data_IF_941482151747
#
_entry.id   IF_941482151747
#
_cell.length_a   1.000
_cell.length_b   1.000
_cell.length_c   1.000
_cell.angle_alpha   90.00
_cell.angle_beta   90.00
_cell.angle_gamma   90.00
#
_symmetry.space_group_name_H-M   'P 1'
#
loop_
_entity.id
_entity.type
_entity.pdbx_description
1 polymer ?
#
# COMPACT_ATOMS: atom_id res chain seq x y z
N UNK A 1 7.81 -64.82 -0.10
CA UNK A 1 8.35 -64.59 -1.76
C UNK A 1 9.15 -63.36 -2.02
N UNK A 2 10.25 -63.44 -2.02
CA UNK A 2 11.33 -62.54 -2.50
C UNK A 2 11.57 -62.07 -4.04
N UNK A 3 11.49 -60.63 -4.01
CA UNK A 3 12.26 -60.03 -5.44
C UNK A 3 12.90 -59.14 -4.98
N UNK A 4 13.87 -58.06 -4.50
CA UNK A 4 14.92 -58.30 -5.51
C UNK A 4 15.41 -56.99 -5.81
N UNK A 5 16.46 -56.54 -5.31
CA UNK A 5 16.98 -54.91 -5.28
C UNK A 5 17.71 -54.97 -7.07
N UNK A 6 17.71 -53.65 -7.48
CA UNK A 6 18.72 -53.14 -8.63
C UNK A 6 19.11 -51.82 -8.20
N UNK A 7 20.35 -51.83 -7.74
CA UNK A 7 21.26 -50.70 -7.69
C UNK A 7 21.66 -50.29 -8.57
N UNK A 8 21.45 -48.90 -9.06
CA UNK A 8 21.59 -47.74 -10.02
C UNK A 8 22.75 -46.92 -8.98
N UNK A 9 23.92 -47.01 -9.38
CA UNK A 9 25.34 -46.18 -8.98
C UNK A 9 25.17 -44.66 -9.69
N UNK A 10 24.69 -44.06 -9.11
CA UNK A 10 25.41 -42.73 -10.03
C UNK A 10 26.34 -42.06 -9.32
N UNK A 11 27.92 -41.69 -10.04
CA UNK A 11 29.08 -41.59 -9.56
C UNK A 11 28.94 -39.73 -9.82
N UNK A 12 28.67 -38.90 -8.79
CA UNK A 12 28.66 -37.17 -9.03
C UNK A 12 30.37 -36.94 -8.31
N UNK A 13 30.97 -36.51 -9.28
CA UNK A 13 32.32 -36.22 -9.30
C UNK A 13 32.07 -34.48 -8.40
N UNK A 14 33.18 -34.18 -7.18
CA UNK A 14 33.02 -32.78 -6.67
C UNK A 14 33.54 -32.29 -7.72
N UNK A 15 32.83 -30.72 -7.65
CA UNK A 15 33.05 -29.49 -8.68
C UNK A 15 34.27 -28.96 -7.44
N UNK A 16 35.39 -28.82 -8.11
CA UNK A 16 36.21 -27.42 -7.42
C UNK A 16 36.15 -26.41 -8.01
N UNK A 17 35.74 -25.03 -7.37
CA UNK A 17 36.04 -24.23 -8.10
C UNK A 17 37.16 -23.32 -8.29
N UNK A 18 37.59 -23.33 -9.65
CA UNK A 18 38.97 -22.72 -9.97
C UNK A 18 38.90 -21.01 -10.09
N UNK A 19 40.21 -20.89 -9.06
CA UNK A 19 40.11 -19.43 -8.53
C UNK A 19 40.51 -18.50 -9.79
N UNK A 20 39.57 -16.98 -10.22
CA UNK A 20 39.94 -16.06 -10.96
C UNK A 20 40.31 -14.50 -10.08
N UNK A 21 41.61 -14.21 -9.70
CA UNK A 21 41.90 -13.49 -9.35
C UNK A 21 41.61 -12.22 -9.93
N UNK A 22 41.40 -11.05 -9.29
CA UNK A 22 41.32 -9.74 -10.23
C UNK A 22 40.57 -8.53 -8.91
N UNK A 23 41.27 -8.55 -8.20
CA UNK A 23 40.94 -7.32 -6.95
C UNK A 23 42.03 -5.65 -7.85
N UNK A 24 40.74 -4.92 -8.03
CA UNK A 24 41.34 -3.35 -8.60
C UNK A 24 41.24 -2.84 -7.04
N UNK A 25 42.28 -2.40 -7.11
CA UNK A 25 42.64 -1.63 -6.01
C UNK A 25 42.32 -0.20 -6.51
N UNK A 26 41.95 0.67 -5.97
CA UNK A 26 41.98 2.05 -5.84
C UNK A 26 42.58 2.51 -5.61
N UNK A 27 43.44 3.87 -5.66
CA UNK A 27 44.67 4.37 -4.83
C UNK A 27 43.86 5.48 -3.29
N UNK A 28 44.39 4.98 -2.67
CA UNK A 28 44.60 5.92 -1.46
C UNK A 28 45.09 7.04 -1.35
N UNK A 29 44.50 8.30 -1.42
CA UNK A 29 44.83 9.74 -0.91
C UNK A 29 45.32 9.40 0.13
N UNK A 30 46.42 9.54 0.57
CA UNK A 30 47.94 9.95 1.53
C UNK A 30 47.71 11.56 1.68
N UNK A 31 46.84 12.08 2.49
CA UNK A 31 46.63 13.13 3.24
C UNK A 31 46.00 13.62 4.22
N UNK A 32 45.82 13.11 5.20
CA UNK A 32 45.20 13.75 6.02
C UNK A 32 45.68 14.02 7.70
N UNK A 33 46.48 15.32 8.10
CA UNK A 33 46.98 15.26 9.10
C UNK A 33 45.80 15.41 10.11
N UNK A 34 45.51 15.04 11.41
CA UNK A 34 44.95 15.77 12.49
C UNK A 34 45.98 16.53 12.76
N UNK A 35 45.50 17.77 13.12
CA UNK A 35 46.15 18.99 13.82
C UNK A 35 45.15 19.79 15.24
N UNK A 36 45.76 19.00 16.64
CA UNK A 36 45.65 19.98 17.38
C UNK A 36 44.63 20.79 17.78
N UNK A 37 44.30 20.36 19.54
CA UNK A 37 43.69 20.86 20.49
C UNK A 37 43.89 22.47 20.17
N UNK A 38 42.29 23.17 20.39
CA UNK A 38 42.43 24.55 20.98
C UNK A 38 41.83 24.44 21.98
N UNK A 39 42.30 25.41 23.17
CA UNK A 39 41.40 25.47 24.46
C UNK A 39 40.10 26.31 24.45
N UNK A 40 38.83 25.58 25.50
CA UNK A 40 37.94 26.69 25.30
C UNK A 40 38.08 27.88 26.23
N UNK A 41 37.86 29.05 25.24
CA UNK A 41 37.97 30.56 25.70
C UNK A 41 36.33 30.37 26.69
N UNK A 42 36.36 31.12 27.58
CA UNK A 42 35.45 31.24 28.64
C UNK A 42 35.32 33.11 27.60
N UNK A 43 34.22 33.18 27.79
CA UNK A 43 33.43 34.52 27.41
C UNK A 43 32.90 34.87 28.29
N UNK A 44 33.23 35.92 29.07
CA UNK A 44 32.36 36.63 30.32
C UNK A 44 31.58 38.09 29.35
N UNK A 45 30.43 38.18 29.76
CA UNK A 45 29.05 38.98 29.21
C UNK A 45 29.66 40.09 30.45
N UNK A 46 29.97 41.50 29.01
CA UNK A 46 29.70 42.49 29.39
C UNK A 46 28.42 43.22 28.96
N UNK A 47 27.60 43.73 29.95
CA UNK A 47 26.87 44.58 29.77
C UNK A 47 26.89 45.92 28.98
N UNK A 48 26.63 45.95 27.85
CA UNK A 48 26.43 47.69 27.15
C UNK A 48 25.15 48.33 27.43
N UNK A 49 25.28 49.80 27.68
CA UNK A 49 23.85 50.07 27.83
C UNK A 49 23.36 50.55 26.29
N UNK A 50 22.08 50.14 26.26
CA UNK A 50 20.91 50.69 24.78
C UNK A 50 20.95 52.12 25.00
N UNK A 51 21.97 53.09 23.85
CA UNK A 51 21.53 54.35 23.56
C UNK A 51 20.47 54.34 22.63
N UNK A 52 18.62 54.92 23.73
CA UNK A 52 18.36 55.57 22.49
C UNK A 52 18.43 56.76 21.56
N UNK A 53 18.12 56.04 20.07
CA UNK A 53 17.68 56.89 19.12
C UNK A 53 16.72 57.45 18.80
N UNK A 54 15.88 58.93 18.93
CA UNK A 54 14.52 58.78 18.36
C UNK A 54 13.93 58.62 16.93
N UNK A 55 13.02 57.83 17.30
CA UNK A 55 11.91 57.88 15.84
C UNK A 55 11.71 59.16 14.62
N UNK A 56 12.44 59.18 13.97
CA UNK A 56 11.75 60.08 12.68
C UNK A 56 10.46 59.89 11.85
N UNK A 57 9.80 60.46 12.03
CA UNK A 57 8.42 60.73 11.49
C UNK A 57 8.52 60.19 10.10
N UNK A 58 8.57 59.53 9.53
CA UNK A 58 8.38 59.58 7.86
C UNK A 58 6.93 60.23 7.31
N UNK A 59 6.57 61.40 6.84
CA UNK A 59 5.59 61.76 6.56
C UNK A 59 5.54 60.64 4.86
N UNK A 60 4.32 60.07 4.94
CA UNK A 60 4.04 59.46 3.03
C UNK A 60 3.67 60.80 2.20
N UNK A 61 4.62 61.19 0.87
CA UNK A 61 3.81 62.18 -0.04
C UNK A 61 3.30 61.40 -0.83
N UNK A 62 2.15 61.76 -1.35
CA UNK A 62 1.05 61.22 -2.33
C UNK A 62 2.21 60.59 -3.67
N UNK A 63 1.55 59.56 -4.29
CA UNK A 63 2.26 59.01 -5.57
C UNK A 63 0.81 59.03 -6.50
N UNK A 64 1.26 59.59 -7.51
CA UNK A 64 0.60 59.84 -8.35
C UNK A 64 -0.46 58.59 -9.29
N UNK A 65 -1.39 58.60 -9.78
CA UNK A 65 -2.42 57.04 -10.26
C UNK A 65 -1.99 56.78 -11.21
N UNK A 66 -0.76 55.73 -11.62
CA UNK A 66 -0.59 54.79 -12.83
C UNK A 66 -1.66 54.94 -13.78
N UNK A 67 -2.12 55.51 -15.10
CA UNK A 67 -2.68 55.44 -15.97
C UNK A 67 -2.66 54.25 -16.32
N UNK A 68 -3.29 53.02 -16.29
CA UNK A 68 -3.58 51.48 -17.31
C UNK A 68 -4.45 52.14 -18.43
N UNK A 69 -3.45 52.16 -19.74
CA UNK A 69 -4.24 51.59 -21.15
C UNK A 69 -4.82 50.65 -21.12
N UNK A 70 -5.48 50.36 -21.80
CA UNK A 70 -6.37 49.50 -22.27
C UNK A 70 -5.60 48.08 -23.13
N UNK A 71 -5.55 47.34 -22.58
CA UNK A 71 -4.56 45.93 -23.46
C UNK A 71 -5.87 45.63 -24.85
N UNK A 72 -5.47 45.76 -26.13
CA UNK A 72 -6.08 45.46 -27.33
C UNK A 72 -6.20 44.25 -27.13
N UNK A 73 -7.67 43.99 -27.29
CA UNK A 73 -7.97 42.51 -27.62
C UNK A 73 -6.97 41.54 -29.14
N UNK A 74 -6.72 40.86 -28.98
CA UNK A 74 -6.39 39.98 -30.17
C UNK A 74 -7.11 38.81 -29.85
N UNK A 75 -8.03 38.42 -31.36
CA UNK A 75 -8.64 37.04 -31.11
C UNK A 75 -8.10 35.99 -30.77
N UNK A 76 -8.04 35.39 -29.76
CA UNK A 76 -7.46 33.86 -29.90
C UNK A 76 -8.60 32.70 -30.33
N UNK A 77 -7.60 32.29 -31.67
CA UNK A 77 -8.65 31.14 -32.18
C UNK A 77 -8.44 30.33 -31.46
N UNK A 78 -9.54 29.06 -31.31
CA UNK A 78 -9.46 27.47 -31.34
C UNK A 78 -8.83 27.09 -29.86
N UNK A 79 -10.10 27.45 -28.86
CA UNK A 79 -9.92 26.58 -27.55
C UNK A 79 -11.82 26.25 -27.50
N UNK A 80 -12.17 24.69 -28.18
CA UNK A 80 -13.68 23.94 -28.68
C UNK A 80 -13.74 24.09 -26.84
N UNK A 81 -14.50 24.65 -26.66
CA UNK A 81 -15.24 24.56 -25.44
C UNK A 81 -16.40 23.30 -25.38
N UNK A 82 -15.59 22.26 -24.53
CA UNK A 82 -16.30 21.07 -23.76
C UNK A 82 -17.94 21.70 -23.20
N UNK A 83 -18.94 21.68 -23.85
CA UNK A 83 -20.31 22.16 -23.61
C UNK A 83 -20.27 20.94 -22.19
N UNK A 84 -20.77 21.17 -20.67
CA UNK A 84 -21.45 21.00 -19.72
C UNK A 84 -22.05 20.19 -20.72
N UNK A 85 -22.75 18.77 -20.87
CA UNK A 85 -23.56 18.03 -20.90
C UNK A 85 -24.75 18.17 -19.96
N UNK A 86 -26.05 19.01 -19.24
CA UNK A 86 -26.73 19.55 -18.21
C UNK A 86 -27.31 18.08 -18.07
N UNK A 87 -26.52 17.37 -17.15
CA UNK A 87 -27.48 16.11 -16.48
C UNK A 87 -28.75 16.36 -15.75
N UNK A 88 -29.87 15.98 -16.62
CA UNK A 88 -31.04 16.18 -15.74
C UNK A 88 -30.93 15.50 -14.49
N UNK A 89 -31.57 16.29 -13.49
CA UNK A 89 -31.20 15.99 -12.35
C UNK A 89 -32.84 14.82 -11.63
N UNK A 90 -33.04 14.16 -12.36
CA UNK A 90 -35.43 13.59 -12.40
C UNK A 90 -34.81 12.00 -12.58
N UNK A 91 -33.95 11.22 -12.13
CA UNK A 91 -33.52 10.14 -11.41
C UNK A 91 -33.29 10.28 -10.56
N UNK A 92 -34.31 9.69 -9.63
CA UNK A 92 -34.12 9.28 -8.52
C UNK A 92 -33.73 7.84 -8.30
N UNK A 93 -32.51 7.97 -7.98
CA UNK A 93 -31.72 6.25 -8.03
C UNK A 93 -31.91 5.89 -6.62
N UNK A 94 -32.12 4.74 -6.24
CA UNK A 94 -32.35 4.08 -5.39
C UNK A 94 -30.56 3.39 -5.15
N UNK A 95 -30.26 4.36 -4.92
CA UNK A 95 -28.90 3.77 -3.99
C UNK A 95 -28.31 3.33 -3.28
N UNK A 96 -28.14 2.39 -3.18
CA UNK A 96 -28.10 1.15 -1.50
C UNK A 96 -27.13 2.48 -0.69
N UNK A 97 -27.56 2.12 0.61
CA UNK A 97 -26.95 2.55 1.84
C UNK A 97 -25.40 2.86 1.77
N UNK A 98 -24.43 2.43 1.18
CA UNK A 98 -23.47 2.99 0.37
C UNK A 98 -22.71 3.49 -0.59
N UNK A 99 -24.25 4.04 -1.46
CA UNK A 99 -24.15 4.93 -2.27
C UNK A 99 -23.75 4.37 -4.05
N UNK A 100 -23.71 3.11 -4.32
CA UNK A 100 -23.62 2.03 -5.45
C UNK A 100 -25.07 2.04 -5.89
N UNK A 101 -24.94 2.28 -7.02
CA UNK A 101 -26.39 1.35 -8.09
C UNK A 101 -26.17 0.20 -8.11
N UNK A 102 -27.07 -1.00 -7.71
CA UNK A 102 -27.32 -2.42 -7.73
C UNK A 102 -27.43 -2.38 -9.37
N UNK A 103 -26.29 -2.76 -10.38
CA UNK A 103 -25.83 -3.59 -11.59
C UNK A 103 -26.47 -4.79 -11.78
N UNK A 104 -27.91 -5.51 -11.90
CA UNK A 104 -28.86 -6.35 -11.62
C UNK A 104 -27.96 -7.94 -11.88
N UNK A 105 -27.07 -7.61 -12.40
CA UNK A 105 -25.81 -8.51 -12.96
C UNK A 105 -24.97 -8.75 -11.82
N UNK A 106 -24.80 -7.75 -11.09
CA UNK A 106 -24.20 -7.33 -9.81
C UNK A 106 -24.20 -8.23 -8.12
N UNK A 107 -25.18 -8.99 -7.80
CA UNK A 107 -25.03 -9.84 -6.75
C UNK A 107 -23.60 -10.56 -6.35
N UNK A 108 -22.86 -10.58 -7.24
CA UNK A 108 -21.55 -11.36 -7.44
C UNK A 108 -20.60 -10.13 -7.06
N UNK A 109 -18.94 -10.70 -6.49
CA UNK A 109 -18.06 -9.80 -6.50
C UNK A 109 -17.54 -10.06 -8.33
N UNK A 110 -16.97 -9.01 -8.47
CA UNK A 110 -15.73 -8.98 -9.83
C UNK A 110 -14.79 -8.78 -9.40
N UNK A 111 -13.61 -9.55 -10.18
CA UNK A 111 -12.05 -9.16 -9.89
C UNK A 111 -11.82 -8.96 -11.63
N UNK A 112 -10.97 -7.80 -11.44
CA UNK A 112 -11.12 -6.97 -12.82
C UNK A 112 -9.56 -6.67 -13.27
N UNK A 113 -9.36 -6.66 -14.23
CA UNK A 113 -7.63 -7.13 -15.09
C UNK A 113 -6.95 -8.29 -15.02
N UNK A 114 -5.79 -8.36 -15.78
CA UNK A 114 -4.85 -9.53 -15.98
C UNK A 114 -4.27 -10.57 -14.95
N UNK A 115 -3.69 -9.22 -13.99
CA UNK A 115 -2.80 -9.91 -12.67
C UNK A 115 -3.86 -10.33 -11.57
N UNK A 116 -4.87 -9.62 -11.12
CA UNK A 116 -5.68 -9.88 -10.68
C UNK A 116 -6.23 -11.14 -10.44
N UNK A 117 -6.73 -11.40 -11.88
CA UNK A 117 -7.42 -12.86 -12.32
C UNK A 117 -6.37 -13.85 -12.46
N UNK A 118 -5.44 -14.13 -12.64
CA UNK A 118 -4.29 -14.84 -12.70
C UNK A 118 -4.32 -15.56 -11.29
N UNK A 119 -4.32 -14.22 -10.31
CA UNK A 119 -4.19 -14.95 -8.41
C UNK A 119 -5.39 -15.58 -8.29
N UNK A 120 -6.52 -14.94 -8.85
CA UNK A 120 -7.56 -15.73 -8.59
C UNK A 120 -8.03 -17.03 -8.97
N UNK A 121 -7.34 -17.45 -10.15
CA UNK A 121 -7.40 -18.36 -10.75
C UNK A 121 -6.72 -19.44 -10.23
N UNK A 122 -5.27 -19.24 -9.54
CA UNK A 122 -4.57 -19.79 -8.31
C UNK A 122 -5.13 -20.13 -6.87
N UNK A 123 -5.85 -19.21 -6.54
CA UNK A 123 -6.18 -19.49 -5.19
C UNK A 123 -7.98 -20.28 -5.57
N UNK A 124 -8.56 -21.34 -3.98
CA UNK A 124 -9.30 -21.55 -4.23
C UNK A 124 -10.53 -21.16 -4.15
N UNK A 125 -10.89 -19.82 -4.43
CA UNK A 125 -12.02 -18.93 -4.74
C UNK A 125 -13.15 -19.63 -6.17
N UNK A 126 -13.90 -19.97 -5.87
CA UNK A 126 -15.05 -20.22 -7.02
C UNK A 126 -15.45 -18.81 -7.77
N UNK A 127 -14.86 -18.94 -9.08
CA UNK A 127 -15.41 -18.39 -10.22
C UNK A 127 -16.64 -18.50 -11.30
N UNK A 128 -17.43 -18.10 -11.04
CA UNK A 128 -18.73 -17.84 -12.01
C UNK A 128 -18.35 -18.35 -13.34
N UNK A 129 -17.80 -17.05 -13.96
CA UNK A 129 -17.54 -17.40 -15.03
C UNK A 129 -16.35 -16.00 -15.41
N UNK A 130 -15.74 -16.49 -16.61
CA UNK A 130 -14.62 -15.42 -17.04
C UNK A 130 -15.17 -14.63 -18.30
N UNK A 131 -15.16 -13.12 -18.21
CA UNK A 131 -15.85 -12.38 -19.28
C UNK A 131 -14.50 -11.88 -20.05
N UNK A 132 -13.91 -12.17 -21.50
CA UNK A 132 -12.61 -11.56 -22.30
C UNK A 132 -13.64 -10.88 -23.55
N UNK A 133 -13.05 -10.04 -23.75
CA UNK A 133 -13.01 -9.27 -24.83
C UNK A 133 -12.64 -9.44 -26.41
N UNK A 134 -13.86 -9.78 -27.09
CA UNK A 134 -14.19 -10.67 -28.33
C UNK A 134 -12.56 -10.01 -28.75
N UNK A 135 -12.03 -11.09 -29.90
CA UNK A 135 -10.84 -11.29 -30.81
C UNK A 135 -9.95 -10.97 -29.79
N UNK A 136 -9.37 -10.60 -28.28
CA UNK A 136 -8.29 -10.60 -27.80
C UNK A 136 -7.49 -11.68 -27.49
N UNK A 137 -6.84 -12.58 -28.45
CA UNK A 137 -6.28 -13.63 -28.27
C UNK A 137 -4.29 -13.73 -28.42
N UNK A 138 -3.97 -12.43 -27.58
CA UNK A 138 -2.38 -12.41 -27.82
C UNK A 138 -2.40 -11.90 -26.53
N UNK A 139 -0.80 -12.23 -25.80
CA UNK A 139 -0.52 -12.21 -24.70
C UNK A 139 -0.84 -12.91 -23.73
N UNK A 140 -1.10 -12.65 -22.51
CA UNK A 140 -1.19 -13.25 -20.86
C UNK A 140 -2.92 -13.17 -21.00
N UNK A 141 -3.90 -12.91 -21.91
CA UNK A 141 -5.12 -13.32 -21.86
C UNK A 141 -5.43 -14.64 -22.39
N UNK A 142 -4.23 -15.37 -23.18
CA UNK A 142 -4.92 -16.79 -23.82
C UNK A 142 -4.17 -17.57 -22.92
N UNK A 143 -3.37 -17.27 -22.02
CA UNK A 143 -2.90 -18.07 -20.74
C UNK A 143 -3.96 -18.14 -19.69
N UNK A 144 -4.75 -16.69 -19.37
CA UNK A 144 -5.88 -16.81 -18.39
C UNK A 144 -6.74 -17.90 -19.18
N UNK A 145 -7.29 -17.61 -20.21
CA UNK A 145 -8.57 -18.51 -21.13
C UNK A 145 -8.08 -19.82 -20.98
N UNK A 146 -6.92 -20.17 -21.26
CA UNK A 146 -6.72 -21.86 -21.22
C UNK A 146 -6.44 -22.26 -19.41
N UNK A 147 -5.75 -21.50 -18.42
CA UNK A 147 -6.21 -22.07 -17.17
C UNK A 147 -7.36 -22.25 -16.58
N UNK A 148 -8.35 -20.89 -17.18
CA UNK A 148 -9.98 -21.21 -17.05
C UNK A 148 -10.62 -22.06 -17.32
N UNK A 149 -10.56 -22.95 -18.51
CA UNK A 149 -10.65 -23.76 -19.38
C UNK A 149 -10.44 -25.00 -18.79
N UNK A 150 -9.35 -25.51 -18.00
CA UNK A 150 -8.57 -26.20 -17.56
C UNK A 150 -9.21 -26.54 -16.22
N UNK A 151 -9.81 -25.34 -15.65
CA UNK A 151 -10.46 -25.35 -13.86
C UNK A 151 -12.16 -25.88 -14.69
N UNK A 152 -12.75 -25.92 -16.16
CA UNK A 152 -13.94 -25.86 -16.37
C UNK A 152 -14.66 -24.51 -15.75
N UNK A 153 -13.91 -23.58 -16.42
CA UNK A 153 -14.56 -22.05 -15.67
C UNK A 153 -15.02 -21.78 -17.09
N UNK A 154 -16.72 -21.27 -16.77
CA UNK A 154 -16.83 -20.97 -18.33
C UNK A 154 -16.33 -19.51 -19.10
N UNK A 155 -15.88 -19.39 -20.02
CA UNK A 155 -15.20 -18.22 -20.97
C UNK A 155 -15.88 -17.56 -21.54
N UNK A 156 -16.92 -16.31 -21.47
CA UNK A 156 -17.96 -15.51 -22.39
C UNK A 156 -17.19 -14.25 -23.03
N UNK A 157 -16.96 -14.43 -24.28
CA UNK A 157 -16.93 -13.58 -25.37
C UNK A 157 -17.37 -12.62 -25.40
N UNK A 158 -16.96 -11.21 -24.88
CA UNK A 158 -18.57 -10.10 -24.75
C UNK A 158 -17.28 -9.06 -25.33
N UNK A 159 -18.21 -7.79 -25.93
CA UNK A 159 -17.88 -6.62 -26.65
C UNK A 159 -17.29 -5.79 -25.81
N UNK A 160 -16.25 -4.53 -26.11
CA UNK A 160 -15.06 -3.93 -25.12
C UNK A 160 -16.45 -3.22 -24.28
N UNK A 161 -17.42 -2.51 -25.11
CA UNK A 161 -18.59 -1.74 -24.41
C UNK A 161 -19.14 -2.37 -22.54
N UNK A 162 -19.07 -3.24 -23.13
CA UNK A 162 -19.67 -4.60 -21.90
C UNK A 162 -18.78 -4.61 -20.86
N UNK A 163 -17.78 -4.44 -21.05
CA UNK A 163 -16.79 -4.98 -20.26
C UNK A 163 -16.29 -3.27 -19.56
N UNK A 164 -16.54 -2.30 -20.33
CA UNK A 164 -16.41 -1.40 -19.80
C UNK A 164 -17.53 -0.57 -18.90
N UNK A 165 -18.51 -1.00 -19.17
CA UNK A 165 -19.72 -0.76 -18.37
C UNK A 165 -19.74 -1.25 -16.78
N UNK A 166 -19.01 -3.04 -16.85
CA UNK A 166 -19.46 -3.33 -15.76
C UNK A 166 -18.00 -3.10 -14.80
N UNK A 167 -16.78 -2.52 -15.47
CA UNK A 167 -15.41 -2.04 -14.46
C UNK A 167 -15.77 -0.65 -14.23
N UNK A 168 -16.76 0.30 -14.81
CA UNK A 168 -16.62 1.36 -14.56
C UNK A 168 -15.90 2.46 -15.06
N UNK A 169 -14.79 3.17 -13.97
CA UNK A 169 -13.61 3.63 -14.36
C UNK A 169 -12.47 2.95 -14.24
N UNK A 170 -12.12 1.79 -13.82
CA UNK A 170 -11.34 0.63 -13.13
C UNK A 170 -11.12 -0.22 -15.05
N UNK A 171 -9.61 0.08 -15.58
CA UNK A 171 -9.10 -0.51 -16.31
C UNK A 171 -9.07 -2.07 -16.42
N UNK A 172 -10.05 -1.88 -17.25
CA UNK A 172 -10.19 -4.18 -17.09
C UNK A 172 -9.08 -4.98 -18.29
N UNK A 173 -8.21 -4.21 -19.00
CA UNK A 173 -7.28 -5.36 -19.71
C UNK A 173 -7.37 -6.09 -20.64
N UNK A 174 -9.52 -5.84 -20.83
CA UNK A 174 -9.51 -7.36 -21.63
C UNK A 174 -10.65 -8.47 -20.61
N UNK A 175 -10.23 -8.22 -19.17
CA UNK A 175 -10.93 -9.46 -18.84
C UNK A 175 -11.48 -8.95 -17.43
N UNK A 176 -12.16 -10.03 -17.19
CA UNK A 176 -13.27 -9.50 -15.86
C UNK A 176 -13.41 -11.05 -15.10
N UNK A 177 -13.44 -11.60 -14.21
CA UNK A 177 -13.91 -12.35 -13.25
C UNK A 177 -15.25 -12.33 -12.59
N UNK A 178 -16.20 -13.51 -12.68
CA UNK A 178 -17.44 -12.95 -11.61
C UNK A 178 -17.27 -13.81 -11.04
N UNK A 179 -17.54 -14.00 -9.58
CA UNK A 179 -16.89 -14.06 -8.42
C UNK A 179 -17.71 -14.28 -7.34
N UNK A 180 -18.51 -15.31 -6.29
CA UNK A 180 -18.79 -14.78 -5.22
C UNK A 180 -18.15 -13.68 -4.20
N UNK A 181 -18.93 -12.72 -3.96
CA UNK A 181 -17.79 -11.89 -2.87
C UNK A 181 -17.17 -11.99 -2.22
N UNK A 182 -15.91 -11.86 -1.85
CA UNK A 182 -14.98 -12.53 -0.98
C UNK A 182 -14.97 -12.19 0.43
N UNK A 183 -15.61 -13.52 1.55
CA UNK A 183 -15.92 -13.49 2.47
C UNK A 183 -14.58 -12.12 3.30
N UNK A 184 -15.02 -11.73 4.60
CA UNK A 184 -13.88 -11.67 5.71
C UNK A 184 -13.77 -12.42 6.41
N UNK A 185 -12.66 -12.58 7.26
CA UNK A 185 -11.92 -13.19 7.89
C UNK A 185 -12.44 -12.80 9.48
N UNK A 186 -12.12 -13.70 10.17
CA UNK A 186 -12.19 -12.97 11.68
C UNK A 186 -11.23 -12.77 12.19
N UNK A 187 -10.71 -12.03 13.55
CA UNK A 187 -9.30 -11.33 14.11
C UNK A 187 -8.72 -13.36 14.21
N UNK A 188 -9.55 -14.20 15.16
CA UNK A 188 -9.34 -15.67 15.30
C UNK A 188 -8.59 -16.15 14.13
N UNK A 189 -9.41 -16.21 13.26
CA UNK A 189 -9.05 -16.77 11.31
C UNK A 189 -7.35 -16.37 11.41
N UNK A 190 -6.93 -14.94 11.50
CA UNK A 190 -5.68 -14.91 11.16
C UNK A 190 -4.89 -15.27 12.07
N UNK A 191 -5.04 -14.80 13.63
CA UNK A 191 -4.30 -15.61 14.61
C UNK A 191 -4.12 -17.54 14.10
N UNK A 192 -4.73 -18.11 13.93
CA UNK A 192 -5.35 -19.40 13.39
C UNK A 192 -4.14 -19.68 12.06
N UNK A 193 -4.08 -19.56 11.07
CA UNK A 193 -2.77 -19.37 10.01
C UNK A 193 -1.65 -18.80 10.94
N UNK A 194 -1.11 -18.26 11.46
CA UNK A 194 0.13 -18.35 12.14
C UNK A 194 0.15 -19.38 12.86
N UNK A 195 -0.60 -20.09 13.59
CA UNK A 195 -0.37 -20.75 14.29
C UNK A 195 -0.31 -22.54 13.49
N UNK A 196 -1.31 -22.23 12.28
CA UNK A 196 -1.05 -23.35 11.11
C UNK A 196 0.41 -23.61 10.65
N UNK A 197 0.91 -22.04 10.58
CA UNK A 197 2.26 -22.24 9.92
C UNK A 197 3.55 -22.88 10.62
N UNK A 198 2.72 -22.38 12.30
CA UNK A 198 4.28 -22.93 13.20
C UNK A 198 5.25 -21.19 12.95
N UNK A 199 4.39 -20.22 12.87
CA UNK A 199 5.00 -18.97 12.61
C UNK A 199 3.94 -17.80 14.00
N UNK A 200 5.52 -16.59 14.41
CA UNK A 200 4.77 -15.77 15.17
C UNK A 200 3.83 -14.47 14.57
N UNK A 201 2.72 -14.61 14.88
CA UNK A 201 1.73 -13.61 14.44
C UNK A 201 2.47 -12.05 14.27
N UNK A 202 1.97 -12.20 12.69
CA UNK A 202 2.39 -10.64 12.00
C UNK A 202 1.03 -10.19 11.20
N UNK A 203 0.41 -9.18 11.98
CA UNK A 203 -0.80 -8.58 11.22
C UNK A 203 -0.44 -7.17 11.11
N UNK A 204 -1.10 -6.40 9.99
CA UNK A 204 -1.22 -5.26 9.53
C UNK A 204 -2.92 -4.62 9.86
N UNK A 205 -2.92 -3.21 10.70
CA UNK A 205 -3.95 -2.83 10.69
C UNK A 205 -4.45 -1.46 10.54
N UNK A 206 -5.29 -1.19 9.28
CA UNK A 206 -4.95 0.19 8.47
C UNK A 206 -6.78 0.59 9.35
N UNK A 207 -5.95 1.76 9.56
CA UNK A 207 -6.97 2.78 10.65
C UNK A 207 -7.19 3.86 9.91
N UNK A 208 -8.49 3.90 9.09
CA UNK A 208 -8.95 4.89 8.90
C UNK A 208 -8.41 4.84 7.05
N UNK A 209 -8.09 3.88 6.67
CA UNK A 209 -7.81 4.40 4.93
C UNK A 209 -8.92 4.00 4.38
N UNK A 210 -9.43 4.97 3.64
CA UNK A 210 -10.67 5.28 2.64
C UNK A 210 -10.18 5.62 0.79
N UNK A 211 -9.08 5.60 0.76
CA UNK A 211 -8.93 5.25 -0.64
C UNK A 211 -8.17 4.06 -0.74
N UNK A 212 -9.31 3.38 -2.33
CA UNK A 212 -8.76 2.05 -2.49
C UNK A 212 -7.10 1.53 -3.04
N UNK A 213 -6.98 2.72 -3.83
CA UNK A 213 -5.42 2.16 -4.09
C UNK A 213 -4.32 1.96 -3.18
N UNK A 214 -4.48 2.71 -2.06
CA UNK A 214 -3.70 2.80 -0.56
C UNK A 214 -4.15 1.46 -0.23
N UNK A 215 -5.60 1.13 -0.31
CA UNK A 215 -6.13 0.04 0.41
C UNK A 215 -5.35 -1.22 -0.51
N UNK A 216 -5.31 -0.91 -1.46
CA UNK A 216 -4.82 -2.49 -2.58
C UNK A 216 -3.35 -2.25 -2.27
N UNK A 217 -2.49 -1.31 -2.17
CA UNK A 217 -0.98 -1.33 -1.89
C UNK A 217 -0.36 -1.71 -0.47
N UNK A 218 -1.49 -1.55 0.43
CA UNK A 218 -1.71 -2.00 1.82
C UNK A 218 -1.36 -3.87 1.70
N UNK A 219 -2.16 -3.74 0.97
CA UNK A 219 -2.59 -5.48 0.94
C UNK A 219 -1.22 -5.71 0.36
N UNK A 220 -1.02 -5.73 -0.50
CA UNK A 220 -0.08 -6.34 -1.54
C UNK A 220 1.20 -5.32 -0.73
N UNK A 221 1.91 -4.92 -0.29
CA UNK A 221 2.97 -4.99 0.89
C UNK A 221 2.64 -6.11 2.07
N UNK A 222 1.58 -5.64 2.38
CA UNK A 222 1.17 -6.80 3.56
C UNK A 222 1.25 -8.48 3.07
N UNK A 223 0.97 -8.91 2.47
CA UNK A 223 1.02 -10.02 1.82
C UNK A 223 2.35 -10.52 0.81
N UNK A 224 3.23 -9.31 0.73
CA UNK A 224 4.42 -9.85 0.13
C UNK A 224 5.74 -9.61 0.85
N UNK A 225 5.06 -9.11 2.02
CA UNK A 225 5.75 -9.28 3.50
C UNK A 225 5.93 -10.43 4.45
N UNK A 226 4.98 -11.15 3.61
CA UNK A 226 4.49 -12.41 4.50
C UNK A 226 3.34 -12.17 5.82
N UNK A 227 2.65 -11.04 6.27
CA UNK A 227 1.74 -11.37 7.23
C UNK A 227 0.85 -11.90 7.31
N UNK A 228 0.00 -12.69 8.11
CA UNK A 228 -0.66 -13.45 8.46
C UNK A 228 -2.32 -12.71 7.84
N UNK A 229 -2.74 -11.58 8.46
CA UNK A 229 -3.35 -10.78 7.53
C UNK A 229 -3.57 -9.09 8.22
N UNK A 230 -4.80 -8.62 7.42
CA UNK A 230 -4.75 -7.31 7.72
C UNK A 230 -6.24 -7.23 8.07
N UNK A 231 -6.44 -5.94 9.25
CA UNK A 231 -7.94 -5.39 9.96
C UNK A 231 -8.14 -4.32 9.43
N UNK A 232 -9.39 -3.82 9.20
CA UNK A 232 -9.82 -2.67 8.88
C UNK A 232 -11.46 -2.68 9.91
N UNK A 233 -11.35 -1.17 9.58
CA UNK A 233 -12.55 -1.01 10.93
C UNK A 233 -13.95 -1.03 9.60
N UNK A 234 -15.09 -1.71 10.46
CA UNK A 234 -16.37 -1.79 10.01
C UNK A 234 -16.57 -0.11 8.80
N UNK A 235 -16.59 0.94 9.59
CA UNK A 235 -16.60 2.47 9.30
C UNK A 235 -15.19 3.30 8.91
N UNK A 236 -15.41 4.38 7.98
CA UNK A 236 -14.80 5.00 7.75
C UNK A 236 -13.49 4.53 7.46
N UNK A 237 -13.56 2.81 6.56
CA UNK A 237 -12.79 2.41 5.45
C UNK A 237 -13.21 2.44 4.59
N UNK A 238 -12.24 2.12 3.66
CA UNK A 238 -12.56 1.42 2.23
C UNK A 238 -12.66 -0.36 2.20
N UNK A 239 -13.87 -0.72 1.66
CA UNK A 239 -13.95 -2.42 2.03
C UNK A 239 -13.40 -3.03 0.79
N UNK A 240 -13.42 -4.28 0.54
CA UNK A 240 -12.88 -5.50 -0.26
C UNK A 240 -13.34 -4.96 -1.73
N UNK A 241 -13.29 -3.65 -1.96
CA UNK A 241 -14.17 -3.46 -3.25
C UNK A 241 -13.22 -3.95 -4.96
N UNK A 242 -13.99 -3.88 -6.13
CA UNK A 242 -13.18 -4.63 -6.88
C UNK A 242 -11.74 -3.59 -7.25
N UNK A 243 -11.53 -2.35 -6.78
CA UNK A 243 -10.79 -0.94 -7.18
C UNK A 243 -9.49 -2.04 -5.95
N UNK A 244 -9.88 -2.43 -5.18
CA UNK A 244 -8.84 -2.75 -3.94
C UNK A 244 -8.30 -4.59 -4.58
N UNK A 245 -9.26 -4.69 -5.32
CA UNK A 245 -8.95 -5.84 -5.29
C UNK A 245 -7.80 -6.21 -6.58
N UNK A 246 -7.94 -5.16 -7.66
CA UNK A 246 -7.34 -4.71 -8.96
C UNK A 246 -5.74 -3.75 -8.33
N UNK A 247 -5.97 -3.22 -7.18
CA UNK A 247 -4.78 -2.14 -6.79
C UNK A 247 -3.53 -3.19 -5.81
N UNK A 248 -4.55 -4.35 -5.57
CA UNK A 248 -3.18 -5.13 -4.99
C UNK A 248 -3.02 -6.35 -5.74
N UNK A 249 -2.97 -6.21 -7.31
CA UNK A 249 -2.66 -7.17 -8.23
C UNK A 249 -2.59 -8.73 -7.69
N UNK A 250 -3.93 -8.91 -6.79
CA UNK A 250 -4.14 -10.38 -6.71
C UNK A 250 -3.94 -10.74 -5.11
N UNK A 251 -2.84 -9.75 -4.62
CA UNK A 251 -2.46 -10.40 -3.00
C UNK A 251 -3.90 -10.12 -2.21
N UNK A 252 -4.89 -9.57 -2.52
CA UNK A 252 -6.09 -9.84 -2.02
C UNK A 252 -6.89 -11.22 -1.63
N UNK A 253 -6.45 -12.01 -2.76
CA UNK A 253 -6.94 -13.60 -2.88
C UNK A 253 -6.31 -14.25 -2.19
N UNK A 254 -4.62 -13.95 -1.60
CA UNK A 254 -4.04 -14.65 -0.51
C UNK A 254 -3.72 -14.56 0.70
N UNK A 255 -4.45 -13.14 0.73
CA UNK A 255 -4.49 -12.53 2.38
C UNK A 255 -5.80 -12.56 2.72
N UNK A 256 -5.77 -12.92 4.49
CA UNK A 256 -6.80 -12.75 5.22
C UNK A 256 -7.21 -11.62 5.37
N UNK A 257 -8.41 -11.15 5.25
CA UNK A 257 -9.17 -9.60 6.09
C UNK A 257 -10.10 -9.57 6.88
N UNK A 258 -9.70 -8.77 8.06
CA UNK A 258 -10.92 -9.20 9.09
C UNK A 258 -11.56 -7.66 9.29
N UNK A 259 -12.75 -7.79 9.16
CA UNK A 259 -13.13 -5.94 9.50
C UNK A 259 -13.93 -6.31 10.79
N UNK A 260 -13.42 -5.52 11.57
CA UNK A 260 -14.20 -5.22 12.93
C UNK A 260 -14.72 -4.12 13.24
N UNK A 261 -16.02 -4.27 14.09
CA UNK A 261 -16.61 -3.21 14.41
C UNK A 261 -15.52 -1.48 15.81
N UNK A 262 -14.49 -1.95 16.33
CA UNK A 262 -13.72 -1.30 16.75
C UNK A 262 -12.63 -1.91 16.73
N UNK A 263 -10.84 -1.00 16.54
CA UNK A 263 -10.02 -1.06 16.26
C UNK A 263 -9.36 -1.13 17.61
N UNK A 264 -9.19 -0.60 17.79
CA UNK A 264 -8.89 0.05 19.69
C UNK A 264 -9.27 -1.42 20.36
N UNK A 265 -10.42 -1.84 20.77
CA UNK A 265 -11.06 -3.09 21.12
C UNK A 265 -10.09 -4.09 21.12
N UNK A 266 -10.55 -4.33 19.42
CA UNK A 266 -9.57 -5.34 18.60
C UNK A 266 -7.95 -5.44 19.05
N UNK A 267 -7.25 -4.22 18.75
CA UNK A 267 -5.96 -3.72 20.02
C UNK A 267 -5.90 -4.62 21.12
N UNK A 268 -6.70 -4.23 22.37
CA UNK A 268 -6.55 -4.65 23.35
C UNK A 268 -7.13 -6.32 23.69
N UNK A 269 -7.64 -6.97 22.78
CA UNK A 269 -7.96 -8.31 22.50
C UNK A 269 -6.79 -8.91 21.76
N UNK A 270 -5.44 -8.51 20.86
CA UNK A 270 -4.34 -8.75 20.41
C UNK A 270 -3.69 -9.12 21.65
N UNK A 271 -2.98 -7.63 22.10
CA UNK A 271 -2.57 -7.67 22.91
C UNK A 271 -2.53 -8.79 24.48
N UNK A 272 -4.02 -8.97 24.57
CA UNK A 272 -4.28 -10.24 25.44
C UNK A 272 -3.87 -11.64 24.93
N UNK A 273 -3.64 -11.41 23.83
CA UNK A 273 -3.44 -12.68 22.71
C UNK A 273 -1.20 -13.06 22.80
N UNK A 274 -1.06 -11.72 23.32
CA UNK A 274 0.75 -11.92 23.61
C UNK A 274 0.89 -10.97 22.44
N UNK A 275 0.31 -10.67 21.27
CA UNK A 275 0.67 -9.62 20.24
C UNK A 275 1.11 -8.59 20.64
N UNK A 276 2.15 -7.90 20.13
CA UNK A 276 2.89 -6.32 20.32
C UNK A 276 2.06 -5.75 19.22
N UNK A 277 1.25 -4.45 20.04
CA UNK A 277 1.33 -3.30 18.81
C UNK A 277 1.70 -2.19 18.86
N UNK A 278 2.38 -1.84 17.56
CA UNK A 278 3.22 -1.06 17.29
C UNK A 278 2.34 0.62 16.14
N UNK A 279 2.02 1.22 16.37
CA UNK A 279 1.33 2.74 15.59
C UNK A 279 3.11 2.87 14.58
N UNK A 280 3.10 3.24 13.74
CA UNK A 280 3.33 3.88 12.26
C UNK A 280 3.32 5.23 12.27
N UNK A 281 3.81 6.35 12.99
CA UNK A 281 3.56 7.58 13.52
C UNK A 281 5.05 8.43 13.67
N UNK A 282 5.20 9.90 13.13
CA UNK A 282 6.52 10.26 13.36
C UNK A 282 6.67 10.47 14.49
N UNK A 283 8.03 10.62 14.99
CA UNK A 283 8.72 10.65 16.03
C UNK A 283 8.43 9.47 17.32
N UNK A 284 8.57 8.51 16.45
CA UNK A 284 8.94 7.06 17.37
C UNK A 284 9.96 6.88 17.33
N UNK A 285 10.15 5.45 17.78
CA UNK A 285 11.61 4.86 17.56
C UNK A 285 11.75 4.32 16.15
N UNK A 286 13.31 4.57 15.54
CA UNK A 286 13.13 4.24 14.24
C UNK A 286 13.28 2.33 13.87
N UNK A 287 12.13 2.54 12.65
CA UNK A 287 12.02 0.98 12.24
C UNK A 287 12.94 0.10 12.82
N UNK A 288 14.31 0.25 12.09
CA UNK A 288 16.00 -0.28 12.02
C UNK A 288 16.06 -0.96 13.30
N UNK A 289 15.46 0.37 14.53
CA UNK A 289 15.90 -0.05 16.18
C UNK A 289 14.74 -0.79 17.15
N UNK A 290 13.85 -0.85 16.18
CA UNK A 290 12.73 -1.74 17.00
C UNK A 290 12.95 -3.25 16.77
N UNK A 291 13.00 -3.62 18.19
CA UNK A 291 12.40 -5.51 18.43
C UNK A 291 11.11 -5.38 17.65
N UNK A 292 11.06 -6.60 16.34
CA UNK A 292 10.06 -7.25 16.27
C UNK A 292 9.99 -8.67 15.86
N UNK A 293 11.30 -9.03 16.68
CA UNK A 293 11.52 -10.70 16.57
C UNK A 293 10.25 -10.97 17.27
N UNK A 294 9.43 -10.72 17.93
CA UNK A 294 8.12 -11.51 18.75
C UNK A 294 6.75 -11.26 17.63
N UNK A 295 5.84 -11.94 17.90
CA UNK A 295 4.79 -11.75 17.66
C UNK A 295 4.22 -10.24 17.26
N UNK A 296 3.66 -9.70 16.57
CA UNK A 296 3.37 -8.01 16.59
C UNK A 296 2.81 -7.95 15.28
N UNK A 297 1.92 -6.72 15.83
CA UNK A 297 1.08 -6.19 14.77
C UNK A 297 1.36 -4.49 14.42
N UNK A 298 1.21 -4.07 13.16
CA UNK A 298 1.81 -2.64 12.23
C UNK A 298 -0.03 -1.84 11.85
N UNK A 299 -0.22 -0.84 13.31
CA UNK A 299 -0.91 -0.25 12.65
C UNK A 299 -0.52 1.27 11.87
N UNK A 300 -1.40 1.14 10.75
CA UNK A 300 -0.74 2.23 9.50
C UNK A 300 -1.92 3.25 9.86
N UNK A 301 -2.05 4.10 9.49
CA UNK A 301 -3.12 5.32 9.70
C UNK A 301 -3.61 6.04 8.17
N UNK A 302 -4.41 6.63 8.44
CA UNK A 302 -5.29 7.12 6.84
C UNK A 302 -3.94 8.61 6.35
N UNK A 303 -4.00 8.84 5.23
CA UNK A 303 -3.35 10.08 4.54
C UNK A 303 -3.87 11.12 5.67
N UNK A 304 -2.52 12.17 5.69
CA UNK A 304 -3.05 13.93 6.52
C UNK A 304 -3.13 13.68 8.04
N UNK A 305 -4.59 12.53 8.46
CA UNK A 305 -4.37 12.69 10.16
C UNK A 305 -3.65 11.77 10.66
N UNK A 306 -2.70 10.47 10.19
CA UNK A 306 -2.13 9.53 10.62
C UNK A 306 -3.10 8.56 11.61
N UNK A 307 -2.67 7.65 12.43
CA UNK A 307 -3.38 7.05 13.19
C UNK A 307 -3.82 7.74 14.22
N UNK A 308 -5.71 7.21 14.35
CA UNK A 308 -6.13 7.81 15.36
C UNK A 308 -5.87 8.24 16.42
N UNK A 309 -5.87 8.99 16.93
CA UNK A 309 -5.29 9.34 18.50
C UNK A 309 -5.69 8.31 19.81
N UNK A 310 -7.06 8.04 19.90
CA UNK A 310 -7.24 6.87 20.50
C UNK A 310 -6.69 5.18 20.45
N UNK A 311 -6.67 5.04 19.20
CA UNK A 311 -5.56 4.20 18.65
C UNK A 311 -4.20 4.20 18.98
N UNK A 312 -3.89 5.24 19.02
CA UNK A 312 -2.07 5.57 19.02
C UNK A 312 -1.81 5.57 20.41
N UNK A 313 -2.81 6.06 21.49
CA UNK A 313 -2.80 5.49 22.80
C UNK A 313 -3.16 4.29 23.30
N UNK A 314 -3.29 3.01 22.51
CA UNK A 314 -3.50 1.94 22.97
C UNK A 314 -2.38 1.06 22.35
N UNK A 315 -1.76 1.44 21.45
CA UNK A 315 -0.53 0.81 21.08
C UNK A 315 0.52 0.43 21.91
N UNK A 316 1.14 -0.56 21.83
CA UNK A 316 2.47 -0.82 23.26
C UNK A 316 3.33 0.35 22.59
N UNK A 317 3.68 0.53 21.49
CA UNK A 317 4.85 1.23 20.97
C UNK A 317 4.63 2.16 19.55
N UNK A 318 5.47 3.59 19.14
CA UNK A 318 5.64 4.10 18.07
C UNK A 318 6.82 3.55 17.44
N UNK A 319 6.21 3.75 15.94
CA UNK A 319 7.92 3.07 14.90
C UNK A 319 7.49 4.40 14.14
N UNK A 320 8.84 5.01 13.52
CA UNK A 320 8.98 5.87 12.56
C UNK A 320 10.01 5.28 11.79
N UNK A 321 9.54 5.88 10.47
CA UNK A 321 10.79 6.33 9.38
C UNK A 321 11.08 7.83 9.58
N UNK A 322 13.01 7.71 9.90
CA UNK A 322 13.62 8.95 9.84
C UNK A 322 13.36 9.46 8.35
N UNK A 323 13.42 10.35 8.52
CA UNK A 323 12.80 11.99 7.03
C UNK A 323 14.27 12.61 7.27
N UNK A 324 15.01 12.55 6.36
CA UNK A 324 16.16 13.20 6.26
C UNK A 324 15.58 14.31 4.86
N UNK A 325 14.66 14.67 4.29
CA UNK A 325 14.58 15.86 3.39
C UNK A 325 13.53 16.79 3.77
N UNK A 326 13.08 17.71 2.77
CA UNK A 326 12.02 18.78 3.59
C UNK A 326 10.58 18.35 3.79
N UNK A 327 10.09 17.00 3.05
CA UNK A 327 9.19 16.18 3.30
C UNK A 327 8.72 15.69 4.47
N UNK A 328 7.50 15.82 5.17
CA UNK A 328 7.69 15.18 6.57
C UNK A 328 6.36 13.87 6.98
N UNK A 329 6.67 13.36 5.93
CA UNK A 329 6.21 12.11 5.85
C UNK A 329 6.09 11.28 4.15
N UNK A 330 5.52 10.05 4.40
CA UNK A 330 5.57 9.04 2.93
C UNK A 330 4.43 9.10 3.02
N UNK A 331 3.84 8.84 1.85
CA UNK A 331 2.43 7.82 1.31
C UNK A 331 2.08 6.58 2.01
N UNK A 332 1.19 6.22 2.65
CA UNK A 332 0.86 5.48 3.45
C UNK A 332 1.52 3.82 3.19
N UNK A 333 0.93 3.31 1.64
CA UNK A 333 1.63 2.26 1.34
C UNK A 333 3.23 2.10 0.90
N UNK A 334 4.04 3.46 0.65
CA UNK A 334 5.39 3.65 0.53
C UNK A 334 5.55 3.44 2.41
N UNK A 335 5.00 3.91 3.03
CA UNK A 335 5.70 3.87 4.71
C UNK A 335 5.64 2.39 5.30
N UNK A 336 4.32 1.71 4.66
CA UNK A 336 4.06 0.45 4.83
C UNK A 336 4.99 -0.70 4.68
N UNK A 337 5.01 -0.60 3.51
CA UNK A 337 6.31 -1.42 2.51
C UNK A 337 7.83 -0.95 3.01
N UNK A 338 8.26 0.02 3.57
CA UNK A 338 10.12 0.19 5.00
C UNK A 338 9.51 -0.74 6.21
N UNK A 339 8.71 -0.79 6.38
CA UNK A 339 8.25 -0.64 7.95
C UNK A 339 8.34 -2.66 8.12
N UNK A 340 7.07 -2.72 7.17
CA UNK A 340 6.88 -4.11 6.92
C UNK A 340 7.81 -5.23 6.36
N UNK A 341 8.92 -4.83 4.95
CA UNK A 341 9.99 -5.48 5.00
C UNK A 341 11.15 -5.47 6.08
N UNK A 342 11.00 -4.39 6.97
CA UNK A 342 11.94 -4.81 8.35
C UNK A 342 11.28 -5.57 9.02
N UNK A 343 10.26 -5.45 9.31
CA UNK A 343 9.56 -7.03 10.16
C UNK A 343 9.67 -8.18 9.61
N UNK A 344 9.72 -8.10 8.43
CA UNK A 344 9.21 -9.51 7.64
C UNK A 344 11.20 -9.92 7.99
N UNK A 345 12.25 -9.14 7.38
CA UNK A 345 13.77 -9.68 7.79
C UNK A 345 14.00 -10.14 9.27
N UNK A 346 13.50 -9.54 9.73
CA UNK A 346 13.23 -9.67 11.39
C UNK A 346 12.64 -11.11 11.88
N UNK A 347 11.72 -11.77 11.48
CA UNK A 347 11.11 -12.73 11.15
C UNK A 347 11.50 -13.96 10.70
N UNK A 348 11.85 -13.54 9.40
CA UNK A 348 12.89 -14.75 8.48
C UNK A 348 14.58 -14.76 8.89
N UNK A 349 15.39 -14.02 9.48
CA UNK A 349 16.48 -14.14 10.43
C UNK A 349 16.89 -14.68 11.08
N UNK A 350 15.42 -14.80 11.92
CA UNK A 350 15.73 -15.54 13.70
C UNK A 350 15.37 -16.78 13.56
#
# INVERSE_FOLDING_TARGET
MAYNNNDRNNNKKPYKPEGGKGTKKYPADKNFTPTGDRPRGEHTHEDRPREDRPREDRTYKDSKPFDRKPYNDRPRDGYKTYEKKQYDRDTRNDFDEDGNTPDPEAEGGMVIGRNAVRELLRSDRTVDKLLVRRGDREGSIVVLVAEAVEKGIPVVEVDKTKLDNLAGFVPHQGVIAMVAQKEYSTVEDILAIAAERGEKPFIVIADGITDPYNLGALIRCAEGCGAHGLIIPRRRAVGLTALVAKSSAGAMEHLAVAKVANIHTTILELQKAGVWVYAAEAGGSAHYDTDFTGPCALVMGSEGEGVSRVVKEACDGIVSIPMYGRVNSFNVSTAASVILAEIARQHHTT
#
